data_IF_980428064488
#
_entry.id   IF_980428064488
#
_cell.length_a   1.000
_cell.length_b   1.000
_cell.length_c   1.000
_cell.angle_alpha   90.00
_cell.angle_beta   90.00
_cell.angle_gamma   90.00
#
_symmetry.space_group_name_H-M   'P 1'
#
loop_
_entity.id
_entity.type
_entity.pdbx_description
1 polymer ?
#
# COMPACT_ATOMS: atom_id res chain seq x y z
N UNK A 1 1.00 -41.99 6.50
CA UNK A 1 2.15 -40.55 6.63
C UNK A 1 1.26 -39.36 6.82
N UNK A 2 1.44 -39.23 8.22
CA UNK A 2 1.22 -38.04 8.80
C UNK A 2 2.31 -37.11 8.49
N UNK A 3 1.62 -35.54 7.56
CA UNK A 3 1.97 -34.52 7.55
C UNK A 3 2.25 -33.92 8.48
N UNK A 4 3.73 -33.14 8.31
CA UNK A 4 3.98 -32.41 9.51
C UNK A 4 3.15 -31.09 9.88
N UNK A 5 2.49 -30.99 11.22
CA UNK A 5 2.01 -29.98 11.38
C UNK A 5 3.24 -28.61 11.78
N UNK A 6 3.05 -27.65 10.80
CA UNK A 6 3.95 -26.29 10.95
C UNK A 6 3.33 -26.01 12.06
N UNK A 7 4.43 -25.70 13.30
CA UNK A 7 4.13 -24.88 14.67
C UNK A 7 4.15 -23.64 14.34
N UNK A 8 3.01 -23.54 15.10
CA UNK A 8 2.05 -21.85 14.83
C UNK A 8 2.67 -20.74 15.17
N UNK A 9 3.74 -20.22 14.26
CA UNK A 9 4.13 -18.83 14.65
C UNK A 9 3.13 -18.19 14.14
N UNK A 10 2.33 -17.63 15.53
CA UNK A 10 0.76 -16.77 14.89
C UNK A 10 1.64 -15.32 14.47
N UNK A 11 1.16 -15.01 12.94
CA UNK A 11 1.10 -13.95 12.85
C UNK A 11 0.97 -12.42 13.52
N UNK A 12 1.42 -11.41 13.38
CA UNK A 12 1.23 -10.30 14.19
C UNK A 12 0.28 -9.43 13.77
N UNK A 13 -0.87 -9.32 14.53
CA UNK A 13 -2.17 -8.32 15.06
C UNK A 13 -1.57 -7.39 13.55
N UNK A 14 -2.97 -7.01 12.76
CA UNK A 14 -2.13 -5.92 11.17
C UNK A 14 -3.66 -5.64 11.03
N UNK A 15 -3.06 -4.53 10.29
CA UNK A 15 -4.17 -3.29 9.83
C UNK A 15 -3.69 -2.91 8.11
N UNK A 16 -4.00 -3.16 7.33
CA UNK A 16 -3.77 -2.66 5.67
C UNK A 16 -4.30 -1.00 5.49
N UNK A 17 -3.22 -0.09 5.42
CA UNK A 17 -3.90 1.39 5.41
C UNK A 17 -4.20 1.69 4.01
N UNK A 18 -5.13 1.96 3.63
CA UNK A 18 -5.67 2.37 2.21
C UNK A 18 -5.82 3.48 1.88
N UNK A 19 -4.83 4.61 1.27
CA UNK A 19 -5.24 5.69 1.14
C UNK A 19 -6.20 6.05 -0.12
N UNK A 20 -7.42 6.78 -0.51
CA UNK A 20 -8.54 7.54 -1.59
C UNK A 20 -8.76 8.75 -1.39
N UNK A 21 -8.92 9.43 -2.57
CA UNK A 21 -9.49 10.27 -2.81
C UNK A 21 -10.54 10.87 -3.77
N UNK A 22 -11.59 11.02 -3.62
CA UNK A 22 -13.01 10.98 -4.83
C UNK A 22 -13.09 10.13 -6.01
N UNK A 23 -12.52 9.00 -6.18
CA UNK A 23 -12.28 7.61 -6.59
C UNK A 23 -12.85 6.27 -6.46
N UNK A 24 -15.05 6.88 -6.09
CA UNK A 24 -15.32 5.57 -5.55
C UNK A 24 -15.53 4.20 -6.61
N UNK A 25 -15.46 4.68 -7.92
CA UNK A 25 -14.95 3.32 -8.72
C UNK A 25 -13.46 2.38 -9.02
N UNK A 26 -12.69 3.51 -8.74
CA UNK A 26 -11.53 2.39 -8.04
C UNK A 26 -11.29 2.24 -6.94
N UNK A 27 -11.80 2.40 -5.52
CA UNK A 27 -11.95 2.06 -4.61
C UNK A 27 -12.58 0.58 -4.61
N UNK A 28 -13.87 0.51 -5.07
CA UNK A 28 -15.26 -0.65 -5.38
C UNK A 28 -13.91 -1.82 -5.70
N UNK A 29 -13.38 -1.86 -6.51
CA UNK A 29 -12.84 -2.92 -7.25
C UNK A 29 -11.56 -3.52 -6.37
N UNK A 30 -10.90 -2.16 -5.71
CA UNK A 30 -10.44 -2.55 -4.69
C UNK A 30 -10.74 -3.30 -3.18
N UNK A 31 -12.18 -3.01 -3.00
CA UNK A 31 -12.58 -3.66 -2.09
C UNK A 31 -12.60 -4.80 -2.45
N UNK A 32 -13.43 -5.08 -3.70
CA UNK A 32 -13.53 -6.65 -3.91
C UNK A 32 -12.15 -7.49 -3.53
N UNK A 33 -11.16 -7.02 -3.85
CA UNK A 33 -9.94 -7.51 -3.58
C UNK A 33 -9.91 -8.02 -2.21
N UNK A 34 -9.82 -6.99 -1.47
CA UNK A 34 -9.94 -7.27 0.10
C UNK A 34 -10.77 -8.34 0.92
N UNK A 35 -12.07 -8.44 0.41
CA UNK A 35 -12.97 -9.19 0.35
C UNK A 35 -12.36 -10.64 0.48
N UNK A 36 -11.57 -10.97 -0.99
CA UNK A 36 -11.21 -11.86 -1.09
C UNK A 36 -9.89 -12.94 -0.52
N UNK A 37 -9.18 -11.92 0.07
CA UNK A 37 -8.18 -12.50 0.71
C UNK A 37 -7.68 -13.29 1.32
N UNK A 38 -7.30 -14.71 1.34
CA UNK A 38 -6.43 -16.03 1.97
C UNK A 38 -6.20 -15.29 3.53
N UNK A 39 -5.96 -14.48 3.71
CA UNK A 39 -5.45 -14.31 5.51
C UNK A 39 -6.88 -13.51 5.79
N UNK A 40 -7.83 -13.89 6.33
CA UNK A 40 -8.94 -12.39 6.97
C UNK A 40 -9.14 -11.72 8.16
N UNK A 41 -7.79 -12.24 9.25
CA UNK A 41 -7.84 -11.26 10.34
C UNK A 41 -6.53 -10.16 10.32
N UNK A 42 -7.61 -8.86 9.68
CA UNK A 42 -6.77 -8.20 9.30
C UNK A 42 -7.65 -6.68 9.40
N UNK A 43 -7.36 -5.18 10.09
CA UNK A 43 -8.77 -4.64 10.26
C UNK A 43 -7.98 -3.16 8.58
N UNK A 44 -8.91 -3.37 7.83
CA UNK A 44 -8.66 -2.55 6.44
C UNK A 44 -9.42 -1.08 7.03
N UNK A 45 -8.10 0.29 6.51
CA UNK A 45 -8.10 1.47 7.79
C UNK A 45 -8.27 1.84 6.09
N UNK A 46 -9.52 2.71 5.99
CA UNK A 46 -9.80 3.38 4.70
C UNK A 46 -9.38 4.92 5.20
N UNK A 47 -7.84 5.55 4.57
CA UNK A 47 -7.25 6.79 4.78
C UNK A 47 -8.43 7.98 3.82
N UNK A 48 -9.19 8.16 3.81
CA UNK A 48 -9.88 9.27 3.30
C UNK A 48 -9.44 10.72 2.91
N UNK A 49 -9.24 11.19 1.75
CA UNK A 49 -8.31 12.69 2.12
C UNK A 49 -9.17 13.66 1.78
N UNK A 50 -10.73 13.37 2.19
CA UNK A 50 -11.46 14.35 1.91
C UNK A 50 -12.39 14.33 0.84
N UNK A 51 -12.61 12.95 0.99
CA UNK A 51 -14.05 12.46 -0.40
C UNK A 51 -15.09 12.82 -0.32
N UNK A 52 -16.00 13.19 -1.18
CA UNK A 52 -17.78 13.39 -1.00
C UNK A 52 -18.07 12.17 -0.71
N UNK A 53 -19.68 12.16 -0.44
CA UNK A 53 -20.59 11.37 -0.20
C UNK A 53 -20.56 10.66 -1.21
N UNK A 54 -20.62 10.12 -2.66
CA UNK A 54 -20.15 8.83 -3.30
C UNK A 54 -19.30 7.98 -2.60
N UNK A 55 -17.99 7.96 -2.12
CA UNK A 55 -16.95 7.44 -1.68
C UNK A 55 -17.48 6.61 -0.51
N UNK A 56 -18.15 7.87 0.26
CA UNK A 56 -18.91 7.55 2.14
C UNK A 56 -19.92 6.72 1.73
N UNK A 57 -20.66 6.83 1.11
CA UNK A 57 -21.60 5.71 0.41
C UNK A 57 -21.02 4.01 0.27
N UNK A 58 -20.39 3.99 -0.85
CA UNK A 58 -19.30 3.11 -1.29
C UNK A 58 -18.76 2.44 0.00
N UNK A 59 -18.22 3.10 1.28
CA UNK A 59 -17.15 2.60 2.10
C UNK A 59 -18.38 2.07 3.13
N UNK A 60 -19.64 2.51 3.34
CA UNK A 60 -20.92 2.08 3.94
C UNK A 60 -21.52 0.92 3.53
N UNK A 61 -21.61 0.97 1.92
CA UNK A 61 -22.23 -0.70 1.26
C UNK A 61 -21.76 -1.54 1.57
N UNK A 62 -19.79 -1.76 1.94
CA UNK A 62 -19.15 -2.59 2.15
C UNK A 62 -19.15 -3.07 3.68
N UNK A 63 -19.55 -1.91 4.64
CA UNK A 63 -19.44 -1.82 5.55
C UNK A 63 -20.41 -3.27 6.00
N UNK A 64 -21.62 -3.05 5.38
CA UNK A 64 -23.21 -3.28 5.39
C UNK A 64 -23.22 -4.97 5.04
N UNK A 65 -22.10 -5.09 3.99
CA UNK A 65 -21.67 -6.70 3.23
C UNK A 65 -21.43 -7.73 4.69
N UNK A 66 -20.36 -7.19 5.81
CA UNK A 66 -19.83 -7.16 7.04
C UNK A 66 -18.80 -8.43 6.49
N UNK A 67 -17.92 -8.16 5.78
CA UNK A 67 -17.37 -9.36 4.82
C UNK A 67 -15.95 -8.79 5.53
N UNK A 68 -15.55 -7.31 5.47
CA UNK A 68 -14.68 -7.06 6.05
C UNK A 68 -14.93 -6.09 7.66
N UNK A 69 -13.45 -6.62 8.50
CA UNK A 69 -13.39 -5.43 9.38
C UNK A 69 -12.92 -3.64 8.72
N UNK A 70 -13.78 -2.99 8.72
CA UNK A 70 -13.58 -1.89 7.77
C UNK A 70 -13.86 -0.48 8.99
N UNK A 71 -12.83 0.19 9.17
CA UNK A 71 -12.62 1.80 9.42
C UNK A 71 -12.19 3.05 8.28
N UNK A 72 -13.01 3.30 8.88
CA UNK A 72 -13.30 4.83 7.55
C UNK A 72 -12.66 5.83 8.40
N UNK A 73 -11.21 6.24 8.11
CA UNK A 73 -10.68 7.88 8.61
C UNK A 73 -10.55 8.39 7.68
N UNK A 74 -11.69 9.91 8.01
CA UNK A 74 -11.48 11.00 6.86
C UNK A 74 -11.09 12.07 7.33
N UNK A 75 -10.76 13.23 6.33
CA UNK A 75 -10.35 14.75 6.49
C UNK A 75 -11.27 15.78 5.98
N UNK A 76 -11.33 16.90 6.18
CA UNK A 76 -11.31 18.09 5.09
C UNK A 76 -10.95 18.25 4.28
N UNK A 77 -11.15 17.87 3.14
CA UNK A 77 -10.37 18.35 1.68
C UNK A 77 -10.33 19.48 1.62
N UNK A 78 -8.83 19.88 1.51
CA UNK A 78 -7.64 20.84 1.84
C UNK A 78 -7.02 20.81 0.82
N UNK A 79 -6.86 20.10 -0.41
CA UNK A 79 -5.89 19.72 -1.15
C UNK A 79 -5.27 18.41 -0.95
N UNK A 80 -4.31 18.52 -1.38
CA UNK A 80 -3.03 17.14 -1.69
C UNK A 80 -2.96 17.37 -0.10
N UNK A 81 -3.38 16.26 0.66
CA UNK A 81 -2.47 15.75 2.44
C UNK A 81 -3.07 14.90 2.25
N UNK A 82 -2.33 13.50 1.70
CA UNK A 82 -2.44 12.36 1.79
C UNK A 82 -0.86 12.07 3.11
N UNK A 83 -0.02 12.74 3.25
CA UNK A 83 0.86 12.21 4.26
C UNK A 83 -0.41 12.40 5.80
N UNK A 84 -0.75 13.53 6.06
CA UNK A 84 -1.60 13.56 6.95
C UNK A 84 -2.58 12.75 7.52
N UNK A 85 -3.39 12.39 5.95
CA UNK A 85 -4.33 11.08 6.41
C UNK A 85 -3.89 10.03 6.52
N UNK A 86 -2.59 9.73 5.72
CA UNK A 86 -1.84 8.44 6.82
C UNK A 86 -1.37 8.07 7.94
N UNK A 87 -0.94 9.69 8.50
CA UNK A 87 -0.55 9.67 10.06
C UNK A 87 -1.59 9.54 10.89
N UNK A 88 -2.85 9.95 10.53
CA UNK A 88 -4.04 9.92 10.99
C UNK A 88 -4.53 8.44 11.07
N UNK A 89 -4.07 7.52 9.82
CA UNK A 89 -4.97 6.37 9.69
C UNK A 89 -3.72 5.57 10.63
N UNK A 90 -2.47 5.74 10.55
CA UNK A 90 -1.66 5.31 11.58
C UNK A 90 -1.73 5.00 13.27
N UNK A 91 -2.65 6.42 13.58
CA UNK A 91 -3.03 6.82 14.78
C UNK A 91 -4.34 5.94 15.01
N UNK A 92 -4.71 5.79 14.19
CA UNK A 92 -6.01 4.84 14.27
C UNK A 92 -6.58 3.28 14.63
N UNK A 93 -5.40 2.67 14.66
CA UNK A 93 -5.22 1.45 14.73
C UNK A 93 -4.01 1.08 15.90
N UNK A 94 -4.11 0.18 16.56
CA UNK A 94 -2.99 -0.33 17.69
C UNK A 94 -2.79 -1.73 16.90
N UNK A 95 -2.82 -1.84 15.91
CA UNK A 95 -2.09 -3.23 14.62
C UNK A 95 -0.73 -3.48 14.62
N UNK A 96 0.14 -4.30 15.33
CA UNK A 96 1.33 -4.48 15.72
C UNK A 96 2.37 -4.14 14.09
N UNK A 97 1.37 -4.55 12.87
CA UNK A 97 2.37 -4.65 11.88
C UNK A 97 1.27 -3.69 10.50
N UNK A 98 1.89 -2.80 9.78
CA UNK A 98 1.05 -2.20 8.79
C UNK A 98 1.02 -2.40 7.50
N UNK A 99 0.52 -2.43 6.57
CA UNK A 99 0.22 -3.06 5.38
C UNK A 99 -0.16 -1.21 4.40
N UNK A 100 0.64 -0.96 3.59
CA UNK A 100 0.12 0.23 3.28
C UNK A 100 -0.30 0.04 1.23
N UNK A 101 -1.40 0.33 1.22
CA UNK A 101 -1.49 0.17 -0.28
C UNK A 101 -2.63 1.97 -1.02
N UNK A 102 -2.96 1.66 -2.20
CA UNK A 102 -3.70 2.80 -2.67
C UNK A 102 -5.14 2.04 -3.06
N UNK A 103 -6.12 3.06 -3.36
CA UNK A 103 -7.01 3.03 -3.55
C UNK A 103 -7.49 2.57 -5.04
N UNK A 104 -6.52 2.49 -5.84
CA UNK A 104 -6.71 2.32 -7.43
C UNK A 104 -5.63 0.94 -7.07
N UNK A 105 -5.29 -0.06 -6.02
CA UNK A 105 -4.27 -0.80 -6.28
C UNK A 105 -4.85 -1.93 -5.59
N UNK A 106 -5.83 -2.96 -6.59
CA UNK A 106 -6.36 -4.15 -6.23
C UNK A 106 -5.61 -5.52 -6.16
N UNK A 107 -5.14 -5.76 -4.53
CA UNK A 107 -5.01 -6.50 -4.02
C UNK A 107 -4.83 -8.45 -4.66
N UNK A 108 -3.76 -8.72 -4.81
CA UNK A 108 -3.70 -10.22 -5.02
C UNK A 108 -4.36 -11.08 -4.25
N UNK A 109 -4.89 -12.19 -4.22
CA UNK A 109 -5.87 -12.88 -3.54
C UNK A 109 -4.91 -13.27 -2.07
N UNK A 110 -3.46 -13.58 -2.37
CA UNK A 110 -2.44 -13.32 -0.97
C UNK A 110 -1.44 -12.82 -0.68
N UNK A 111 -2.22 -11.22 -1.00
CA UNK A 111 -1.55 -10.03 -0.74
C UNK A 111 -1.01 -9.96 1.13
N UNK A 112 -1.96 -9.64 1.84
CA UNK A 112 -2.03 -9.61 2.95
C UNK A 112 -0.96 -10.66 3.53
N UNK A 113 -1.52 -12.04 3.61
CA UNK A 113 -0.86 -13.42 4.04
C UNK A 113 1.06 -13.18 3.55
N UNK A 114 0.75 -12.48 2.43
CA UNK A 114 2.67 -12.33 1.66
C UNK A 114 3.29 -11.15 2.37
N UNK A 115 2.63 -10.19 2.93
CA UNK A 115 3.17 -9.30 3.31
C UNK A 115 3.31 -10.16 4.76
N UNK A 116 2.60 -10.61 5.79
CA UNK A 116 2.68 -11.31 7.08
C UNK A 116 3.87 -12.26 7.13
N UNK A 117 3.97 -12.90 6.25
CA UNK A 117 5.38 -13.95 5.94
C UNK A 117 6.35 -13.40 5.28
N UNK A 118 6.61 -11.91 5.17
CA UNK A 118 8.19 -11.72 5.30
C UNK A 118 7.84 -10.59 6.56
N UNK A 119 7.23 -10.54 7.53
CA UNK A 119 6.90 -9.43 8.47
C UNK A 119 8.50 -9.65 9.49
N UNK A 120 9.27 -9.39 9.50
CA UNK A 120 10.72 -9.55 10.50
C UNK A 120 10.91 -8.42 11.05
N UNK A 121 11.38 -8.17 12.66
CA UNK A 121 11.79 -7.49 13.52
C UNK A 121 13.07 -6.38 12.53
N UNK A 122 13.54 -4.73 12.55
CA UNK A 122 14.04 -3.91 11.71
C UNK A 122 13.95 -4.25 10.33
N UNK A 123 12.88 -4.21 9.15
CA UNK A 123 12.70 -4.62 8.18
C UNK A 123 11.41 -3.93 8.00
N UNK A 124 11.70 -3.59 6.70
CA UNK A 124 10.30 -2.86 5.92
C UNK A 124 10.71 -3.47 4.79
N UNK A 125 9.15 -4.14 4.08
CA UNK A 125 8.57 -5.02 2.77
C UNK A 125 8.19 -3.71 2.09
N UNK A 126 8.84 -3.69 0.49
CA UNK A 126 8.57 -2.85 -0.30
C UNK A 126 8.75 -3.67 -1.86
N UNK A 127 7.50 -3.87 -2.57
CA UNK A 127 7.11 -4.38 -3.52
C UNK A 127 6.70 -3.38 -4.66
N UNK A 128 6.10 -3.63 -5.90
CA UNK A 128 5.45 -3.18 -6.97
C UNK A 128 4.21 -3.18 -7.30
N UNK A 129 4.17 -2.08 -8.64
CA UNK A 129 2.55 -2.03 -8.65
C UNK A 129 2.81 -2.94 -10.29
N UNK A 130 1.72 -3.14 -10.42
CA UNK A 130 1.68 -3.95 -12.28
C UNK A 130 0.75 -3.12 -12.26
N UNK A 131 0.89 -2.07 -13.12
CA UNK A 131 0.13 -0.98 -13.72
C UNK A 131 -1.12 -1.43 -14.99
N UNK A 132 -2.21 -1.65 -15.43
CA UNK A 132 -2.64 -1.86 -15.90
C UNK A 132 -3.32 -0.81 -17.26
N UNK A 133 -3.44 -1.15 -18.35
CA UNK A 133 -4.12 -0.27 -19.06
C UNK A 133 -5.56 0.23 -18.68
N UNK A 134 -5.58 1.07 -19.82
CA UNK A 134 -7.21 1.85 -19.72
C UNK A 134 -8.59 0.45 -19.71
N UNK A 135 -8.19 -0.29 -20.83
CA UNK A 135 -8.91 -1.11 -21.26
C UNK A 135 -9.22 -2.26 -19.61
N UNK A 136 -7.93 -3.11 -19.54
CA UNK A 136 -7.65 -3.86 -18.84
C UNK A 136 -8.33 -3.24 -17.01
N UNK A 137 -8.05 -2.30 -16.93
CA UNK A 137 -8.94 -1.54 -15.69
C UNK A 137 -9.83 -1.88 -15.49
N UNK A 138 -10.87 -1.28 -16.74
CA UNK A 138 -12.05 -1.13 -17.08
C UNK A 138 -13.07 -2.32 -17.19
N UNK A 139 -12.69 -3.20 -17.66
CA UNK A 139 -13.06 -4.97 -18.17
C UNK A 139 -13.18 -5.76 -16.88
N UNK A 140 -12.61 -4.88 -16.00
CA UNK A 140 -12.66 -5.59 -14.22
C UNK A 140 -13.97 -5.57 -13.37
N UNK A 141 -14.45 -6.74 -13.04
CA UNK A 141 -15.83 -6.73 -12.57
C UNK A 141 -15.41 -7.55 -11.21
N UNK A 142 -16.49 -7.43 -10.63
CA UNK A 142 -16.59 -8.18 -8.90
C UNK A 142 -16.30 -10.01 -9.27
N UNK A 143 -16.48 -10.35 -10.49
CA UNK A 143 -17.20 -11.88 -10.12
C UNK A 143 -15.13 -11.88 -11.03
N UNK A 144 -14.92 -11.54 -11.24
CA UNK A 144 -12.95 -11.78 -12.19
C UNK A 144 -12.84 -11.57 -10.85
N UNK A 145 -12.26 -10.20 -10.04
CA UNK A 145 -11.98 -10.44 -8.96
C UNK A 145 -12.01 -11.35 -8.36
N UNK A 146 -13.17 -12.03 -7.73
CA UNK A 146 -13.52 -12.98 -6.62
C UNK A 146 -13.08 -14.33 -7.19
N UNK A 147 -13.06 -14.46 -8.79
CA UNK A 147 -12.63 -16.06 -9.26
C UNK A 147 -11.28 -16.00 -8.94
N UNK A 148 -10.41 -14.71 -9.26
CA UNK A 148 -9.30 -14.71 -9.40
C UNK A 148 -8.75 -14.54 -10.82
N UNK A 149 -9.24 -14.55 -11.85
CA UNK A 149 -9.27 -14.53 -13.02
C UNK A 149 -8.46 -13.76 -13.76
N UNK A 150 -8.87 -12.19 -12.79
CA UNK A 150 -7.92 -10.74 -13.33
C UNK A 150 -6.47 -11.01 -12.80
N UNK A 151 -6.26 -12.07 -11.89
CA UNK A 151 -4.52 -12.00 -11.54
C UNK A 151 -4.15 -12.56 -12.46
N UNK A 152 -4.47 -13.34 -13.61
CA UNK A 152 -4.19 -14.27 -14.83
C UNK A 152 -3.49 -13.88 -15.57
N UNK A 153 -2.29 -14.01 -16.33
CA UNK A 153 -1.56 -13.08 -17.72
C UNK A 153 -2.27 -13.49 -18.52
N UNK A 154 -2.74 -14.86 -18.64
CA UNK A 154 -3.88 -14.73 -20.00
C UNK A 154 -5.22 -14.11 -19.98
N UNK A 155 -5.89 -13.89 -18.94
CA UNK A 155 -7.24 -12.65 -18.72
C UNK A 155 -6.23 -11.65 -18.82
N UNK A 156 -5.32 -11.34 -18.55
CA UNK A 156 -4.14 -9.91 -18.99
C UNK A 156 -4.33 -9.39 -20.35
N UNK A 157 -3.66 -10.51 -20.89
CA UNK A 157 -3.61 -10.65 -22.24
C UNK A 157 -4.91 -10.25 -23.23
N UNK A 158 -5.61 -10.98 -22.52
CA UNK A 158 -6.96 -10.69 -23.44
C UNK A 158 -7.93 -9.68 -23.37
N UNK A 159 -7.41 -9.12 -22.30
CA UNK A 159 -8.54 -7.68 -21.96
C UNK A 159 -6.86 -6.60 -22.39
N UNK A 160 -6.46 -6.23 -23.23
CA UNK A 160 -5.54 -5.12 -24.14
C UNK A 160 -4.20 -5.44 -23.20
N UNK A 161 -3.58 -5.82 -22.08
CA UNK A 161 -2.30 -5.34 -21.70
C UNK A 161 -1.35 -6.39 -22.52
N UNK A 162 -0.73 -6.04 -23.09
CA UNK A 162 0.59 -6.61 -24.05
C UNK A 162 1.17 -7.15 -23.38
N UNK A 163 1.76 -8.15 -24.58
CA UNK A 163 2.60 -9.41 -24.22
C UNK A 163 3.88 -8.80 -24.25
N UNK A 164 4.47 -8.42 -23.48
CA UNK A 164 5.95 -7.73 -22.84
C UNK A 164 6.26 -8.73 -21.51
N UNK A 165 7.92 -8.43 -21.27
CA UNK A 165 8.53 -8.88 -19.84
C UNK A 165 7.96 -8.90 -18.64
N UNK A 166 7.26 -7.96 -18.39
CA UNK A 166 6.66 -7.80 -17.47
C UNK A 166 5.32 -8.09 -17.18
N UNK A 167 4.40 -9.07 -18.03
CA UNK A 167 3.51 -9.99 -18.02
C UNK A 167 3.98 -11.28 -17.90
N UNK A 168 5.05 -11.12 -18.56
CA UNK A 168 5.62 -12.91 -18.69
C UNK A 168 6.00 -12.87 -17.30
N UNK A 169 6.39 -12.29 -16.46
CA UNK A 169 7.23 -12.15 -15.03
C UNK A 169 6.19 -12.81 -13.79
N UNK A 170 4.74 -11.88 -14.66
CA UNK A 170 3.90 -11.67 -13.68
C UNK A 170 2.96 -13.20 -13.38
N UNK A 171 3.54 -13.86 -14.71
CA UNK A 171 2.88 -15.37 -15.03
C UNK A 171 3.22 -16.34 -13.87
N UNK A 172 4.97 -16.00 -13.60
CA UNK A 172 6.08 -16.80 -13.54
C UNK A 172 5.62 -17.88 -11.45
N UNK A 173 4.12 -16.60 -11.37
CA UNK A 173 4.23 -17.11 -9.88
C UNK A 173 5.09 -16.70 -8.65
N UNK A 174 4.82 -17.34 -7.48
CA UNK A 174 5.69 -16.90 -6.11
C UNK A 174 6.71 -17.62 -6.06
N UNK A 175 6.86 -18.92 -6.02
CA UNK A 175 8.11 -20.01 -6.14
C UNK A 175 9.46 -19.42 -7.05
N UNK A 176 8.96 -18.83 -8.45
CA UNK A 176 10.36 -18.05 -8.98
C UNK A 176 10.87 -16.80 -8.68
N UNK A 177 9.41 -16.45 -8.08
CA UNK A 177 9.77 -14.74 -7.69
C UNK A 177 10.22 -14.91 -6.44
N UNK A 178 10.31 -15.88 -5.52
CA UNK A 178 11.17 -15.54 -4.23
C UNK A 178 12.43 -15.61 -4.73
N UNK A 179 13.30 -16.41 -5.74
CA UNK A 179 14.87 -16.31 -6.37
C UNK A 179 14.90 -15.01 -6.63
N UNK A 180 13.92 -14.22 -7.59
CA UNK A 180 14.33 -13.11 -8.01
C UNK A 180 14.19 -12.07 -7.46
N UNK A 181 14.03 -11.79 -6.37
CA UNK A 181 13.80 -10.88 -5.22
C UNK A 181 15.37 -10.85 -4.19
N UNK A 182 15.89 -11.93 -4.01
CA UNK A 182 16.85 -12.07 -3.73
C UNK A 182 18.25 -11.80 -4.69
N UNK A 183 18.25 -11.47 -6.04
CA UNK A 183 19.12 -11.20 -6.51
C UNK A 183 19.14 -10.03 -7.21
N UNK A 184 18.04 -8.80 -7.01
CA UNK A 184 17.89 -7.65 -7.49
C UNK A 184 18.67 -6.59 -6.33
N UNK A 185 19.53 -6.18 -7.51
CA UNK A 185 20.61 -5.14 -7.12
C UNK A 185 19.92 -3.72 -7.14
N UNK A 186 18.61 -3.75 -7.50
CA UNK A 186 18.28 -2.16 -7.75
C UNK A 186 17.73 -1.57 -6.12
N UNK A 187 18.35 -0.68 -5.66
CA UNK A 187 18.19 0.33 -4.64
C UNK A 187 16.34 0.07 -4.39
N UNK A 188 16.27 -0.20 -2.99
CA UNK A 188 14.49 -0.57 -2.34
C UNK A 188 14.43 1.28 -1.70
N UNK A 189 13.35 1.60 -2.72
CA UNK A 189 12.69 2.88 -1.69
C UNK A 189 11.30 2.04 -0.80
N UNK A 190 10.79 2.77 -0.24
CA UNK A 190 9.08 2.79 -0.11
C UNK A 190 8.24 3.14 -1.39
N UNK A 191 7.43 1.96 -1.25
CA UNK A 191 6.79 2.07 -2.06
C UNK A 191 5.19 2.00 -2.09
N UNK A 192 4.72 3.74 -1.58
CA UNK A 192 3.23 3.83 -1.01
C UNK A 192 1.95 2.97 -1.26
N UNK A 193 1.68 2.04 -2.72
CA UNK A 193 0.92 1.92 -2.66
C UNK A 193 1.11 0.44 -2.48
N UNK A 194 2.93 -0.35 -1.86
CA UNK A 194 2.92 -1.82 -2.30
C UNK A 194 4.29 -1.80 -0.95
N UNK A 195 3.85 -1.85 0.53
CA UNK A 195 4.53 -1.27 1.35
C UNK A 195 4.54 -1.79 2.81
N UNK A 196 4.73 -2.32 3.70
CA UNK A 196 4.88 -2.72 5.15
C UNK A 196 6.15 -2.61 6.02
N UNK A 197 5.72 -2.46 7.21
CA UNK A 197 6.53 -2.14 8.74
C UNK A 197 5.99 -2.75 9.83
N UNK A 198 6.70 -2.66 10.96
CA UNK A 198 6.03 -2.23 12.02
C UNK A 198 5.60 -1.13 12.34
N UNK A 199 4.37 -0.77 13.20
CA UNK A 199 3.86 0.11 13.67
C UNK A 199 5.43 0.33 14.49
N UNK A 200 5.46 0.31 15.44
CA UNK A 200 6.89 0.44 16.78
C UNK A 200 7.94 1.41 15.92
N UNK A 201 8.18 1.07 14.19
CA UNK A 201 9.40 1.45 13.51
C UNK A 201 8.37 3.05 12.74
N UNK A 202 7.40 2.61 12.30
CA UNK A 202 6.45 4.06 11.45
C UNK A 202 6.54 5.31 12.73
N UNK A 203 6.27 4.64 13.94
CA UNK A 203 6.26 5.88 15.21
C UNK A 203 7.82 6.51 15.93
N UNK A 204 8.41 5.58 15.12
CA UNK A 204 9.91 5.73 15.83
C UNK A 204 10.58 7.27 14.94
N UNK A 205 9.97 6.65 13.39
CA UNK A 205 10.47 8.03 12.59
C UNK A 205 9.81 9.32 13.14
N UNK A 206 8.44 9.35 13.57
CA UNK A 206 6.91 10.10 13.64
C UNK A 206 6.08 10.20 12.31
N UNK A 207 5.90 8.71 11.51
CA UNK A 207 5.33 8.64 10.68
C UNK A 207 5.79 9.75 8.95
N UNK A 208 4.50 10.08 8.41
CA UNK A 208 4.70 10.56 7.26
C UNK A 208 4.88 12.21 7.32
N UNK A 209 6.22 12.88 6.95
CA UNK A 209 6.58 14.44 6.72
C UNK A 209 5.33 14.84 5.84
N UNK A 210 4.53 15.89 6.74
CA UNK A 210 3.77 16.48 6.48
C UNK A 210 3.81 17.60 5.56
N UNK A 211 4.74 17.74 5.53
CA UNK A 211 5.23 19.10 4.61
C UNK A 211 5.58 18.45 3.17
N UNK A 212 5.25 17.53 3.14
CA UNK A 212 5.68 16.77 1.44
C UNK A 212 4.35 17.05 0.81
N UNK A 213 4.23 17.21 -0.43
CA UNK A 213 3.34 17.22 -1.36
C UNK A 213 3.26 16.30 -2.19
N UNK A 214 2.54 16.16 -3.38
CA UNK A 214 2.47 14.90 -4.28
C UNK A 214 4.45 14.75 -4.72
N UNK A 215 4.85 13.91 -4.85
CA UNK A 215 5.89 13.20 -5.59
C UNK A 215 6.86 13.27 -4.86
N UNK A 216 7.38 12.19 -3.96
CA UNK A 216 8.22 11.46 -3.35
C UNK A 216 8.03 11.63 -1.93
N UNK A 217 6.98 11.70 -1.89
CA UNK A 217 6.54 11.85 0.15
C UNK A 217 6.90 9.89 0.60
N UNK A 218 6.62 9.11 -0.23
CA UNK A 218 7.44 7.80 -0.20
C UNK A 218 8.49 7.51 0.03
N UNK A 219 9.83 8.28 -0.89
CA UNK A 219 11.06 7.97 -0.85
C UNK A 219 11.64 8.53 0.00
N UNK A 220 11.22 9.69 0.87
CA UNK A 220 11.41 10.47 1.90
C UNK A 220 11.40 9.57 3.08
N UNK A 221 9.94 9.62 3.52
CA UNK A 221 9.67 8.35 4.63
C UNK A 221 10.73 6.88 4.54
N UNK A 222 11.01 6.43 3.08
CA UNK A 222 11.51 5.11 3.34
C UNK A 222 13.51 5.32 3.79
N UNK A 223 13.60 6.74 3.15
CA UNK A 223 14.95 7.51 3.73
C UNK A 223 15.10 7.42 5.42
N UNK A 224 14.21 7.70 5.87
CA UNK A 224 14.03 8.01 7.47
C UNK A 224 14.13 6.35 8.30
N UNK A 225 13.42 5.30 7.63
CA UNK A 225 13.41 4.11 7.49
C UNK A 225 14.61 3.75 7.73
N UNK A 226 15.73 4.20 6.67
CA UNK A 226 16.70 3.55 6.27
C UNK A 226 17.95 4.15 7.18
N UNK A 227 17.97 5.36 7.33
CA UNK A 227 18.66 5.65 8.36
C UNK A 227 18.45 5.34 9.45
N UNK A 228 17.59 5.36 10.41
CA UNK A 228 16.93 4.85 11.81
C UNK A 228 17.75 2.88 11.84
N UNK A 229 17.90 2.63 10.90
CA UNK A 229 18.51 0.70 10.38
C UNK A 229 17.92 -0.14 10.36
N UNK A 230 16.44 0.55 9.74
CA UNK A 230 15.20 -0.85 9.76
C UNK A 230 15.52 -0.58 7.80
N UNK A 231 15.60 -1.95 7.74
CA UNK A 231 16.54 -2.59 6.43
C UNK A 231 15.32 -2.97 5.50
N UNK A 232 15.57 -2.47 4.08
CA UNK A 232 14.42 -2.79 2.63
C UNK A 232 14.59 -3.97 2.40
N UNK A 233 13.60 -4.81 2.18
CA UNK A 233 13.48 -6.50 1.78
C UNK A 233 12.37 -6.19 0.34
N UNK A 234 13.02 -6.72 -0.50
CA UNK A 234 12.27 -6.61 -1.68
C UNK A 234 11.20 -7.84 -2.21
N UNK A 235 10.30 -7.11 -1.74
CA UNK A 235 8.88 -8.34 -2.26
C UNK A 235 7.78 -8.28 -3.67
N UNK A 236 9.21 -7.83 -4.63
CA UNK A 236 8.82 -7.10 -5.99
C UNK A 236 7.73 -8.64 -6.80
N UNK A 237 8.35 -9.71 -6.81
CA UNK A 237 7.92 -10.42 -7.76
C UNK A 237 7.08 -11.71 -6.81
N UNK A 238 6.92 -11.66 -5.51
CA UNK A 238 5.79 -12.60 -4.67
C UNK A 238 4.70 -11.95 -4.17
N UNK A 239 4.43 -10.65 -3.93
CA UNK A 239 3.38 -9.30 -2.76
C UNK A 239 3.43 -8.38 -4.09
N UNK A 240 2.10 -8.57 -4.97
CA UNK A 240 1.76 -7.53 -6.11
C UNK A 240 0.38 -6.94 -5.99
N UNK A 241 0.02 -5.73 -6.29
CA UNK A 241 -1.11 -5.70 -6.79
C UNK A 241 -1.31 -5.01 -8.13
N UNK A 242 -2.34 -4.84 -8.75
CA UNK A 242 -2.99 -4.31 -10.13
C UNK A 242 -3.23 -3.08 -9.93
N UNK A 243 -2.43 -2.19 -10.28
CA UNK A 243 -2.59 -0.71 -10.51
C UNK A 243 -3.94 -0.50 -11.55
N UNK A 244 -4.69 -0.04 -11.59
CA UNK A 244 -5.63 0.41 -12.09
C UNK A 244 -4.87 1.95 -12.98
N UNK A 245 -5.67 1.55 -14.42
CA UNK A 245 -5.19 3.17 -14.96
C UNK A 245 -6.05 4.27 -14.60
N UNK A 246 -5.37 5.85 -14.40
CA UNK A 246 -6.10 6.77 -14.16
C UNK A 246 -5.54 8.43 -14.69
N UNK A 247 -6.06 8.91 -14.84
CA UNK A 247 -5.42 10.54 -14.85
C UNK A 247 -4.34 11.03 -13.78
N UNK A 248 -3.72 11.64 -14.11
CA UNK A 248 -2.81 12.41 -12.62
C UNK A 248 -2.27 14.05 -12.99
N UNK A 249 -3.48 14.70 -12.73
CA UNK A 249 -3.61 15.94 -12.90
C UNK A 249 -3.36 16.98 -11.81
N UNK A 250 -2.93 16.45 -10.79
CA UNK A 250 -2.48 17.04 -9.55
C UNK A 250 -0.50 17.31 -9.70
N UNK A 251 0.01 16.74 -10.49
CA UNK A 251 1.47 16.77 -10.60
C UNK A 251 1.99 18.33 -10.72
N UNK A 252 2.71 19.13 -9.90
CA UNK A 252 2.99 20.05 -9.24
C UNK A 252 4.80 20.26 -9.92
N UNK A 253 5.20 20.85 -10.60
CA UNK A 253 6.80 20.71 -10.45
C UNK A 253 7.68 21.23 -9.69
N UNK A 254 7.62 22.73 -9.15
CA UNK A 254 7.61 23.17 -8.06
C UNK A 254 7.40 22.64 -7.06
N UNK A 255 6.35 21.95 -6.35
CA UNK A 255 6.01 20.89 -5.19
C UNK A 255 7.34 19.78 -5.44
N UNK A 256 7.56 19.17 -6.75
CA UNK A 256 8.16 18.00 -6.80
C UNK A 256 9.60 18.37 -6.60
N UNK A 257 10.12 19.45 -7.24
CA UNK A 257 11.16 20.33 -6.70
C UNK A 257 11.84 20.19 -5.32
N UNK A 258 11.17 21.05 -4.62
CA UNK A 258 10.96 20.96 -2.99
C UNK A 258 11.34 19.87 -2.70
N UNK A 259 10.48 18.53 -2.87
CA UNK A 259 10.42 17.45 -2.44
C UNK A 259 11.32 16.92 -2.74
N UNK A 260 12.54 17.40 -3.68
CA UNK A 260 13.62 16.46 -3.93
C UNK A 260 14.78 17.24 -3.16
N UNK A 261 14.63 17.98 -2.93
CA UNK A 261 15.45 18.64 -1.91
C UNK A 261 15.50 18.30 -0.43
N UNK A 262 14.10 18.05 0.16
CA UNK A 262 14.14 17.55 1.44
C UNK A 262 14.20 16.13 1.51
N UNK A 263 14.49 15.33 0.22
CA UNK A 263 14.61 13.83 0.23
C UNK A 263 16.15 14.09 0.38
N UNK A 264 16.55 14.76 -0.63
CA UNK A 264 18.67 14.92 -0.51
C UNK A 264 18.84 15.52 0.89
N UNK A 265 18.45 16.47 1.67
CA UNK A 265 18.32 16.66 2.67
C UNK A 265 18.82 15.34 4.01
N UNK A 266 17.45 14.93 3.79
CA UNK A 266 17.33 13.79 4.94
C UNK A 266 18.22 12.75 4.53
N UNK A 267 18.66 12.73 2.93
CA UNK A 267 19.61 11.39 2.87
C UNK A 267 21.03 11.61 3.11
N UNK A 268 21.81 12.75 3.48
CA UNK A 268 22.86 13.92 3.51
C UNK A 268 23.16 13.55 4.79
N UNK A 269 22.34 14.28 5.95
CA UNK A 269 22.13 14.64 7.08
C UNK A 269 21.91 12.94 8.27
N UNK A 270 21.70 12.41 7.41
CA UNK A 270 21.13 10.87 8.31
C UNK A 270 19.64 11.20 9.26
N UNK A 271 19.15 12.16 8.83
CA UNK A 271 17.80 12.39 9.83
C UNK A 271 16.77 11.03 9.46
N UNK A 272 16.63 10.96 10.94
CA UNK A 272 15.43 9.47 11.53
C UNK A 272 14.04 10.15 11.30
N UNK A 273 13.81 11.72 12.37
CA UNK A 273 12.53 12.32 12.74
C UNK A 273 12.82 13.28 11.67
N UNK A 274 10.82 13.24 11.86
CA UNK A 274 10.51 14.74 10.80
C UNK A 274 9.69 15.42 12.37
N UNK A 275 10.18 16.94 12.09
CA UNK A 275 9.53 17.75 13.21
C UNK A 275 7.20 17.74 12.68
N UNK A 276 7.07 18.01 11.48
CA UNK A 276 5.82 17.56 11.46
C UNK A 276 5.38 16.07 10.91
N UNK A 277 5.22 15.55 12.10
CA UNK A 277 4.57 14.15 11.61
C UNK A 277 3.55 14.26 12.59
N UNK A 278 3.19 12.54 13.16
CA UNK A 278 2.24 12.16 14.04
C UNK A 278 2.13 13.14 15.36
N UNK A 279 3.47 13.16 16.13
CA UNK A 279 3.31 13.78 17.62
C UNK A 279 2.90 15.33 17.00
N UNK A 280 2.78 16.25 15.96
CA UNK A 280 2.37 17.46 15.97
C UNK A 280 1.15 17.66 15.61
N UNK A 281 0.18 16.78 15.42
CA UNK A 281 -0.80 15.97 14.91
C UNK A 281 -1.44 16.04 16.74
N UNK A 282 -0.97 15.59 17.71
CA UNK A 282 -1.30 15.21 18.77
C UNK A 282 -1.45 16.42 19.59
N UNK A 283 -0.48 17.22 19.40
CA UNK A 283 -0.34 18.91 20.19
C UNK A 283 -1.21 19.66 19.74
N UNK A 284 -1.81 19.38 18.73
CA UNK A 284 -3.09 20.41 17.55
C UNK A 284 -4.59 19.98 18.34
N UNK A 285 -4.70 18.95 18.53
CA UNK A 285 -5.98 17.72 19.00
C UNK A 285 -6.07 18.34 20.81
N UNK A 286 -4.84 18.68 21.50
CA UNK A 286 -4.67 19.45 22.58
C UNK A 286 -5.46 20.69 23.15
#
# INVERSE_FOLDING_TARGET
>A
MQTPSTSGASFPSCAVIITTYNSPELLEKVLWGYEHQSWKNFTLVIADDGSGPATKRLIDSFRQRGKLNLRHVWQEDNGFQKTKILNKAVVATDSQYMIFSDGDCIPTPTFVEGHLRLSRPERFVSATLFRLTALASWEIDEESVASGEVFQAGWLSRHGQPLNWRLIRWGLGPKLGGFFNRTSLTRLYWCGGNASAWRKDILAVNGFNEDMAYGGLDKEFGERLINLGIRPFSARHTVTVLHQDHGRDYADPDKRARNRQIITEVRSTGMTWTENGIQQARRKSA
#
